data_IF_916101058799
#
_entry.id   IF_916101058799
#
_cell.length_a   1.000
_cell.length_b   1.000
_cell.length_c   1.000
_cell.angle_alpha   90.00
_cell.angle_beta   90.00
_cell.angle_gamma   90.00
#
_symmetry.space_group_name_H-M   'P 1'
#
loop_
_entity.id
_entity.type
_entity.pdbx_description
1 polymer ?
#
# COMPACT_ATOMS: atom_id res chain seq x y z
N UNK A 1 21.79 60.53 -0.87
CA UNK A 1 20.89 59.64 -0.73
C UNK A 1 19.65 59.87 -1.44
N UNK A 2 18.83 59.62 -2.40
CA UNK A 2 17.64 59.93 -2.66
C UNK A 2 16.09 59.37 -1.62
N UNK A 3 15.52 60.52 -1.71
CA UNK A 3 14.36 60.75 -1.09
C UNK A 3 13.24 59.77 -1.93
N UNK A 4 13.37 58.40 -1.35
CA UNK A 4 11.48 57.59 -2.25
C UNK A 4 10.51 58.46 -1.93
N UNK A 5 9.91 58.99 -2.86
CA UNK A 5 8.84 59.87 -3.35
C UNK A 5 7.29 58.52 -3.03
N UNK A 6 6.58 58.85 -2.13
CA UNK A 6 5.52 57.83 -1.66
C UNK A 6 4.67 57.95 -3.23
N UNK A 7 4.33 56.79 -4.38
CA UNK A 7 2.86 57.15 -4.67
C UNK A 7 1.67 57.26 -3.64
N UNK A 8 0.65 58.29 -4.04
CA UNK A 8 -0.40 58.10 -3.82
C UNK A 8 -1.11 57.00 -3.99
N UNK A 9 -1.85 56.35 -3.25
CA UNK A 9 -2.65 55.31 -3.21
C UNK A 9 -4.22 55.52 -3.40
N UNK A 10 -4.55 55.55 -4.62
CA UNK A 10 -5.72 56.07 -4.69
C UNK A 10 -6.54 55.07 -4.41
N UNK A 11 -7.43 55.14 -3.35
CA UNK A 11 -8.58 54.38 -3.38
C UNK A 11 -9.92 55.14 -3.88
N UNK A 12 -10.31 53.96 -4.89
CA UNK A 12 -11.25 54.10 -5.60
C UNK A 12 -12.95 53.39 -4.32
N UNK A 13 -13.37 53.98 -4.16
CA UNK A 13 -14.53 53.77 -3.33
C UNK A 13 -15.88 53.36 -4.04
N UNK A 14 -15.69 52.20 -4.51
CA UNK A 14 -17.00 51.76 -5.03
C UNK A 14 -17.91 51.62 -3.70
N UNK A 15 -19.50 52.50 -4.37
CA UNK A 15 -20.31 52.11 -3.19
C UNK A 15 -21.49 50.62 -3.64
N UNK A 16 -21.70 50.00 -1.94
CA UNK A 16 -22.60 48.49 -2.34
C UNK A 16 -23.85 48.90 -3.82
N UNK A 17 -24.56 50.09 -3.91
CA UNK A 17 -25.47 50.00 -4.81
C UNK A 17 -24.72 49.93 -6.52
N UNK A 18 -23.24 50.54 -6.75
CA UNK A 18 -22.63 50.16 -7.57
C UNK A 18 -22.22 48.34 -7.91
N UNK A 19 -22.09 47.87 -7.05
CA UNK A 19 -21.52 46.11 -7.17
C UNK A 19 -23.10 45.75 -7.21
N UNK A 20 -24.20 46.00 -6.82
CA UNK A 20 -25.23 45.44 -7.39
C UNK A 20 -25.79 45.43 -8.63
N UNK A 21 -25.80 46.70 -9.45
CA UNK A 21 -26.29 47.10 -10.29
C UNK A 21 -25.22 46.67 -11.51
N UNK A 22 -24.00 46.00 -10.87
CA UNK A 22 -22.66 45.22 -12.24
C UNK A 22 -23.25 44.03 -12.17
N UNK A 23 -23.55 43.00 -10.85
CA UNK A 23 -24.12 41.91 -10.60
C UNK A 23 -25.54 41.87 -11.36
N UNK A 24 -26.53 42.82 -11.51
CA UNK A 24 -27.40 42.78 -11.85
C UNK A 24 -27.72 43.05 -13.64
N UNK A 25 -26.79 43.62 -13.97
CA UNK A 25 -26.46 43.57 -15.73
C UNK A 25 -25.69 42.62 -15.88
N UNK A 26 -24.80 41.89 -15.12
CA UNK A 26 -24.47 40.50 -15.72
C UNK A 26 -24.97 39.31 -16.02
N UNK A 27 -26.28 39.27 -15.25
CA UNK A 27 -27.40 38.31 -15.02
C UNK A 27 -28.01 38.49 -16.30
N UNK A 28 -28.31 39.71 -17.01
CA UNK A 28 -29.19 40.68 -17.59
C UNK A 28 -28.82 39.94 -19.04
N UNK A 29 -27.48 40.13 -19.32
CA UNK A 29 -26.42 39.75 -20.57
C UNK A 29 -26.64 38.47 -20.03
N UNK A 30 -26.47 37.57 -19.33
CA UNK A 30 -26.73 35.70 -19.19
C UNK A 30 -27.77 35.50 -20.06
N UNK A 31 -28.92 36.20 -19.81
CA UNK A 31 -30.10 35.62 -19.64
C UNK A 31 -30.27 35.83 -21.11
N UNK A 32 -30.32 37.24 -22.05
CA UNK A 32 -30.67 37.94 -23.31
C UNK A 32 -29.15 36.79 -24.16
N UNK A 33 -28.30 36.65 -23.52
CA UNK A 33 -27.42 35.23 -24.69
C UNK A 33 -28.05 34.41 -24.57
N UNK A 34 -28.74 33.47 -23.17
CA UNK A 34 -29.44 32.36 -23.48
C UNK A 34 -30.43 32.29 -24.65
N UNK A 35 -31.45 33.25 -24.42
CA UNK A 35 -32.78 33.09 -25.09
C UNK A 35 -32.20 33.40 -27.19
N UNK A 36 -30.80 34.04 -27.56
CA UNK A 36 -30.40 34.16 -28.53
C UNK A 36 -29.66 32.83 -28.89
N UNK A 37 -28.95 32.03 -28.22
CA UNK A 37 -28.34 30.94 -28.60
C UNK A 37 -29.71 29.74 -28.66
N UNK A 38 -30.45 29.76 -28.25
CA UNK A 38 -31.79 29.09 -28.36
C UNK A 38 -32.68 29.21 -29.77
N UNK A 39 -32.24 30.32 -30.06
CA UNK A 39 -32.78 30.91 -31.41
C UNK A 39 -32.18 29.96 -32.84
N UNK A 40 -30.74 30.14 -32.39
CA UNK A 40 -29.54 29.72 -33.63
C UNK A 40 -29.63 28.67 -33.78
N UNK A 41 -29.67 27.28 -33.03
CA UNK A 41 -29.53 26.34 -33.02
C UNK A 41 -30.66 25.48 -33.20
N UNK A 42 -30.68 25.63 -34.43
CA UNK A 42 -32.32 24.53 -34.96
C UNK A 42 -31.98 23.03 -34.58
N UNK A 43 -33.32 22.85 -34.06
CA UNK A 43 -33.26 21.60 -33.37
C UNK A 43 -32.70 20.49 -35.09
N UNK A 44 -31.39 19.55 -34.55
CA UNK A 44 -31.34 18.15 -35.39
C UNK A 44 -32.43 17.81 -35.94
N UNK A 45 -32.57 17.67 -36.96
CA UNK A 45 -33.80 17.25 -38.18
C UNK A 45 -33.54 15.57 -38.06
N UNK A 46 -34.62 14.94 -37.12
CA UNK A 46 -34.83 13.65 -37.60
C UNK A 46 -34.70 13.31 -38.40
N UNK A 47 -33.98 12.70 -39.01
CA UNK A 47 -33.64 11.65 -39.50
C UNK A 47 -34.32 10.08 -40.46
N UNK A 48 -35.55 10.82 -41.26
CA UNK A 48 -36.29 10.01 -41.48
C UNK A 48 -35.19 9.09 -42.67
N UNK A 49 -35.34 7.56 -42.45
CA UNK A 49 -34.84 7.20 -43.83
C UNK A 49 -35.50 6.90 -44.43
N UNK A 50 -34.89 7.27 -45.42
CA UNK A 50 -35.38 6.73 -46.77
C UNK A 50 -34.92 5.83 -47.71
N UNK A 51 -35.57 4.87 -48.35
CA UNK A 51 -35.35 3.64 -48.19
C UNK A 51 -34.15 3.45 -49.04
N UNK A 52 -33.91 2.05 -49.26
CA UNK A 52 -32.98 1.51 -49.97
C UNK A 52 -31.34 1.91 -49.54
N UNK A 53 -30.50 2.01 -48.74
CA UNK A 53 -29.08 1.55 -48.67
C UNK A 53 -29.07 0.97 -47.44
N UNK A 54 -28.20 0.15 -47.56
CA UNK A 54 -28.11 -0.48 -46.02
C UNK A 54 -26.77 0.12 -45.52
N UNK A 55 -27.18 1.33 -44.78
CA UNK A 55 -26.03 1.47 -43.40
C UNK A 55 -25.68 0.97 -42.71
N UNK A 56 -24.22 -0.02 -43.11
CA UNK A 56 -23.69 -0.48 -42.25
C UNK A 56 -22.76 0.48 -41.89
N UNK A 57 -23.35 0.89 -40.89
CA UNK A 57 -22.64 1.69 -39.49
C UNK A 57 -21.93 0.48 -38.91
N UNK A 58 -20.28 0.83 -39.24
CA UNK A 58 -19.17 -0.12 -39.09
C UNK A 58 -19.24 0.40 -37.50
N UNK A 59 -20.11 0.63 -36.35
CA UNK A 59 -19.62 0.69 -34.68
C UNK A 59 -18.75 -0.10 -34.64
N UNK A 60 -17.49 -0.19 -34.49
CA UNK A 60 -16.86 -0.73 -34.15
C UNK A 60 -16.80 -0.37 -32.37
N UNK A 61 -17.91 -1.51 -31.99
CA UNK A 61 -18.12 -1.73 -30.58
C UNK A 61 -16.99 -2.15 -29.92
N UNK A 62 -15.87 -1.79 -29.39
CA UNK A 62 -14.66 -1.89 -28.94
C UNK A 62 -15.31 -2.44 -27.79
N UNK A 63 -16.19 -3.87 -27.68
CA UNK A 63 -16.10 -4.37 -26.09
C UNK A 63 -14.80 -4.80 -25.65
N UNK A 64 -14.16 -3.99 -24.98
CA UNK A 64 -13.03 -4.06 -24.18
C UNK A 64 -13.82 -4.92 -22.86
N UNK A 65 -14.16 -6.20 -23.42
CA UNK A 65 -14.46 -7.42 -22.29
C UNK A 65 -13.00 -7.06 -20.94
N UNK A 66 -13.58 -6.22 -19.86
CA UNK A 66 -12.68 -6.52 -18.78
C UNK A 66 -12.11 -7.88 -18.62
N UNK A 67 -12.57 -8.87 -18.65
CA UNK A 67 -11.92 -10.18 -18.62
C UNK A 67 -10.29 -10.73 -19.61
N UNK A 68 -10.09 -9.83 -20.90
CA UNK A 68 -9.18 -9.93 -21.75
C UNK A 68 -8.03 -9.37 -20.91
N UNK A 69 -8.10 -8.08 -20.47
CA UNK A 69 -6.95 -7.44 -19.57
C UNK A 69 -6.85 -8.19 -18.36
N UNK A 70 -7.64 -8.54 -17.65
CA UNK A 70 -7.27 -9.38 -16.10
C UNK A 70 -6.84 -10.78 -16.76
N UNK A 71 -7.02 -11.56 -17.99
CA UNK A 71 -6.25 -12.68 -18.68
C UNK A 71 -4.63 -12.62 -18.88
N UNK A 72 -4.42 -11.44 -19.64
CA UNK A 72 -3.05 -10.72 -19.92
C UNK A 72 -2.27 -10.38 -18.62
N UNK A 73 -2.91 -9.73 -17.76
CA UNK A 73 -1.96 -9.69 -16.77
C UNK A 73 -1.64 -10.77 -16.01
N UNK A 74 -2.97 -11.79 -16.09
CA UNK A 74 -2.52 -12.86 -15.18
C UNK A 74 -1.28 -13.76 -15.79
N UNK A 75 -0.99 -13.74 -17.35
CA UNK A 75 -0.66 -14.57 -17.55
C UNK A 75 1.05 -13.73 -18.04
N UNK A 76 1.10 -12.80 -17.76
CA UNK A 76 2.53 -11.52 -17.95
C UNK A 76 2.96 -11.85 -16.12
N UNK A 77 2.17 -12.33 -15.02
CA UNK A 77 2.57 -12.23 -13.97
C UNK A 77 3.02 -13.79 -13.90
N UNK A 78 2.73 -14.94 -14.46
CA UNK A 78 2.45 -16.21 -14.15
C UNK A 78 4.16 -17.00 -13.79
N UNK A 79 4.81 -15.98 -14.74
CA UNK A 79 6.45 -16.16 -14.84
C UNK A 79 6.67 -16.03 -13.28
N UNK A 80 6.86 -14.77 -12.57
CA UNK A 80 6.78 -14.44 -11.34
C UNK A 80 6.51 -15.42 -10.44
N UNK A 81 5.18 -15.56 -10.32
CA UNK A 81 4.45 -16.63 -9.02
C UNK A 81 4.45 -18.34 -9.36
N UNK A 82 4.71 -19.03 -8.02
CA UNK A 82 5.24 -20.02 -7.95
C UNK A 82 4.88 -20.93 -6.92
N UNK A 83 4.41 -21.87 -6.87
CA UNK A 83 3.73 -22.60 -5.98
C UNK A 83 4.87 -23.18 -4.94
N UNK A 84 4.53 -22.92 -3.37
CA UNK A 84 5.41 -23.19 -2.35
C UNK A 84 5.74 -24.87 -2.13
N UNK A 85 6.28 -25.61 -2.64
CA UNK A 85 5.85 -27.31 -1.83
C UNK A 85 7.08 -27.35 -0.77
N UNK A 86 6.82 -28.08 0.32
CA UNK A 86 7.95 -27.99 1.66
C UNK A 86 7.61 -29.07 1.31
N UNK A 87 8.55 -30.01 1.79
CA UNK A 87 8.79 -31.23 2.64
C UNK A 87 9.89 -31.13 3.93
N UNK A 88 8.86 -31.81 4.97
CA UNK A 88 9.30 -32.17 6.43
C UNK A 88 8.92 -33.09 7.30
N UNK A 89 10.10 -34.18 7.64
CA UNK A 89 10.09 -35.12 8.51
C UNK A 89 9.58 -36.50 7.48
N UNK A 90 9.53 -36.58 5.88
CA UNK A 90 9.10 -37.28 4.75
C UNK A 90 7.33 -36.83 4.39
N UNK A 91 7.09 -35.02 5.03
CA UNK A 91 5.16 -35.25 4.45
C UNK A 91 5.25 -34.03 3.81
N UNK A 92 5.06 -33.91 2.99
CA UNK A 92 4.39 -33.01 1.45
C UNK A 92 3.62 -32.50 2.15
N UNK A 93 3.87 -30.60 1.81
CA UNK A 93 2.59 -29.73 2.33
C UNK A 93 3.06 -28.59 1.21
N UNK A 94 1.70 -27.96 0.73
CA UNK A 94 1.78 -26.61 0.26
C UNK A 94 1.64 -25.81 1.07
N UNK A 95 2.37 -24.87 1.37
CA UNK A 95 2.30 -23.62 2.55
C UNK A 95 1.31 -22.55 2.00
N UNK A 96 2.04 -22.25 0.78
CA UNK A 96 0.81 -20.95 -0.25
C UNK A 96 1.46 -20.72 -1.31
N UNK A 97 1.95 -19.54 -1.80
CA UNK A 97 2.67 -19.20 -3.25
C UNK A 97 3.76 -18.63 -2.53
N UNK A 98 4.23 -18.22 -3.96
CA UNK A 98 5.73 -17.21 -3.55
C UNK A 98 5.90 -16.37 -5.24
N UNK A 99 5.96 -14.90 -4.81
CA UNK A 99 6.17 -14.26 -6.24
C UNK A 99 7.91 -13.72 -5.68
N UNK A 100 8.51 -13.87 -7.22
CA UNK A 100 9.87 -13.33 -7.61
C UNK A 100 9.95 -12.00 -7.91
N UNK A 101 10.38 -11.45 -6.42
CA UNK A 101 11.04 -9.82 -6.43
C UNK A 101 12.42 -9.35 -6.76
N UNK A 102 13.40 -10.11 -7.39
CA UNK A 102 14.23 -9.51 -8.14
C UNK A 102 14.79 -11.03 -9.06
N UNK A 103 15.57 -10.59 -10.29
CA UNK A 103 16.20 -11.41 -11.21
C UNK A 103 17.06 -12.37 -10.98
N UNK A 104 17.67 -12.08 -9.82
CA UNK A 104 18.55 -13.34 -9.07
C UNK A 104 18.13 -14.10 -8.25
N UNK A 105 16.80 -14.34 -8.56
CA UNK A 105 15.64 -15.40 -8.29
C UNK A 105 15.15 -15.23 -6.46
N UNK A 106 15.88 -14.01 -5.80
CA UNK A 106 15.00 -14.08 -4.25
C UNK A 106 13.34 -13.64 -4.47
N UNK A 107 12.66 -14.86 -3.62
CA UNK A 107 11.11 -14.99 -3.75
C UNK A 107 10.62 -14.86 -2.48
N UNK A 108 9.79 -13.89 -2.07
CA UNK A 108 8.96 -13.16 -1.39
C UNK A 108 7.56 -14.16 -1.22
N UNK A 109 7.63 -14.27 0.28
CA UNK A 109 6.38 -14.81 0.75
C UNK A 109 5.99 -14.91 2.57
N UNK A 110 4.58 -14.76 2.28
CA UNK A 110 3.98 -14.22 3.87
C UNK A 110 3.68 -15.64 4.57
N UNK A 111 4.06 -16.81 3.68
CA UNK A 111 3.53 -18.34 4.06
C UNK A 111 4.17 -18.95 5.33
N UNK A 112 3.66 -19.85 5.99
CA UNK A 112 4.66 -20.38 7.06
C UNK A 112 4.91 -21.12 6.94
N UNK A 113 6.61 -21.61 6.88
CA UNK A 113 7.71 -22.25 6.49
C UNK A 113 8.37 -22.95 7.45
N UNK A 114 8.37 -24.12 7.78
CA UNK A 114 8.78 -25.04 8.75
C UNK A 114 9.40 -26.77 8.16
N UNK A 115 10.39 -26.39 7.35
CA UNK A 115 10.92 -27.55 6.27
C UNK A 115 12.29 -27.42 6.25
N UNK A 116 12.70 -28.95 6.10
CA UNK A 116 13.90 -29.61 6.11
C UNK A 116 14.39 -28.91 4.43
N UNK A 117 13.75 -29.01 3.69
CA UNK A 117 13.45 -29.02 2.17
C UNK A 117 12.43 -28.48 1.83
N UNK A 118 12.71 -26.92 0.93
CA UNK A 118 11.77 -26.01 -0.01
C UNK A 118 11.93 -26.12 -1.42
N UNK A 119 10.42 -26.28 -2.22
CA UNK A 119 10.78 -25.90 -3.64
C UNK A 119 9.61 -25.50 -4.42
N UNK A 120 10.13 -24.67 -5.36
CA UNK A 120 9.03 -24.13 -6.33
C UNK A 120 8.70 -24.48 -7.33
N UNK A 121 7.62 -24.49 -7.77
CA UNK A 121 6.65 -25.75 -8.96
C UNK A 121 6.63 -24.31 -9.79
N UNK A 122 7.40 -24.26 -10.93
CA UNK A 122 7.05 -23.23 -12.12
C UNK A 122 5.57 -23.81 -12.89
N UNK A 123 5.71 -23.03 -13.96
CA UNK A 123 4.71 -22.95 -14.82
C UNK A 123 4.29 -24.11 -15.81
N UNK A 124 5.42 -25.23 -15.34
CA UNK A 124 5.41 -26.19 -16.37
C UNK A 124 5.43 -27.60 -15.35
N UNK A 125 5.11 -27.46 -14.26
CA UNK A 125 5.32 -28.08 -12.98
C UNK A 125 6.50 -28.54 -12.64
N UNK A 126 7.92 -27.87 -12.86
CA UNK A 126 8.76 -28.46 -12.76
C UNK A 126 9.29 -28.14 -11.21
N UNK A 127 9.49 -28.78 -10.46
CA UNK A 127 9.61 -28.37 -9.06
C UNK A 127 11.28 -27.92 -8.94
N UNK A 128 11.58 -26.87 -8.24
CA UNK A 128 13.43 -26.87 -8.18
C UNK A 128 13.26 -26.37 -6.79
N UNK A 129 14.81 -27.04 -6.42
CA UNK A 129 14.87 -26.75 -5.02
C UNK A 129 15.33 -25.53 -4.81
N UNK A 130 14.59 -25.06 -3.55
CA UNK A 130 14.90 -23.98 -3.08
C UNK A 130 15.99 -23.21 -2.08
N UNK A 131 16.68 -22.23 -2.08
CA UNK A 131 17.73 -21.91 -0.56
C UNK A 131 16.73 -21.14 0.41
N UNK A 132 16.83 -21.25 1.69
CA UNK A 132 16.35 -20.25 2.44
C UNK A 132 17.52 -19.32 2.57
N UNK A 133 17.03 -18.25 2.34
CA UNK A 133 17.65 -16.71 2.71
C UNK A 133 17.33 -16.40 4.06
N UNK A 134 16.39 -16.31 4.48
CA UNK A 134 16.00 -16.18 6.04
C UNK A 134 14.57 -15.52 6.10
N UNK A 135 13.89 -14.62 6.72
CA UNK A 135 13.21 -14.36 7.11
C UNK A 135 13.65 -12.89 7.68
N UNK A 136 12.24 -11.74 7.56
CA UNK A 136 12.57 -10.24 8.20
C UNK A 136 10.58 -10.60 9.49
N UNK A 137 11.46 -10.88 10.69
CA UNK A 137 10.54 -10.79 11.39
C UNK A 137 9.28 -9.57 11.52
N UNK A 138 10.45 -8.40 11.29
CA UNK A 138 9.49 -6.99 11.23
C UNK A 138 8.53 -7.25 10.56
N UNK A 139 8.44 -7.91 9.43
CA UNK A 139 7.53 -8.06 8.45
C UNK A 139 6.77 -9.08 8.33
N UNK A 140 7.13 -10.19 8.77
CA UNK A 140 6.55 -11.93 8.45
C UNK A 140 6.90 -12.00 7.40
N UNK A 141 8.07 -11.60 6.84
CA UNK A 141 8.04 -11.60 5.23
C UNK A 141 9.46 -13.16 5.02
N UNK A 142 9.05 -14.07 4.70
CA UNK A 142 10.28 -15.29 3.89
C UNK A 142 11.03 -15.15 2.38
N UNK A 143 11.97 -15.15 2.88
CA UNK A 143 12.45 -15.13 1.56
C UNK A 143 13.72 -16.65 1.14
N UNK A 144 13.05 -17.14 -0.17
CA UNK A 144 13.76 -17.64 -0.51
C UNK A 144 14.21 -17.31 -2.07
N UNK A 145 15.13 -18.63 -2.23
CA UNK A 145 16.68 -18.30 -3.86
C UNK A 145 16.00 -19.32 -4.22
N UNK A 146 15.75 -18.91 -5.77
CA UNK A 146 15.80 -20.60 -7.15
C UNK A 146 17.19 -19.87 -7.19
N UNK A 147 18.00 -21.27 -7.40
CA UNK A 147 19.13 -21.59 -8.10
C UNK A 147 19.75 -21.07 -9.14
N UNK A 148 20.60 -20.44 -9.76
CA UNK A 148 21.00 -19.20 -10.31
C UNK A 148 20.16 -19.34 -11.70
N UNK A 149 19.26 -19.08 -12.08
CA UNK A 149 18.35 -18.57 -13.63
C UNK A 149 18.11 -17.29 -13.61
N UNK A 150 17.64 -16.89 -14.71
CA UNK A 150 17.00 -15.63 -14.77
C UNK A 150 15.55 -15.25 -14.60
N UNK A 151 15.06 -14.98 -13.75
CA UNK A 151 13.92 -15.32 -13.39
C UNK A 151 13.82 -13.62 -13.64
N UNK A 152 11.93 -13.84 -13.76
CA UNK A 152 11.31 -12.77 -14.62
C UNK A 152 10.54 -11.84 -12.89
N UNK A 153 10.75 -11.14 -12.43
CA UNK A 153 10.61 -10.34 -10.99
C UNK A 153 9.36 -10.07 -11.57
N UNK A 154 8.79 -9.62 -10.55
CA UNK A 154 7.46 -8.88 -10.73
C UNK A 154 7.76 -7.63 -10.69
N UNK A 155 6.80 -6.27 -11.16
CA UNK A 155 7.05 -5.29 -11.20
C UNK A 155 6.09 -4.86 -9.76
N UNK A 156 6.20 -3.47 -8.51
CA UNK A 156 5.96 -2.92 -7.91
C UNK A 156 4.75 -1.92 -8.29
N UNK A 157 3.69 -1.71 -7.68
CA UNK A 157 2.59 -1.06 -7.91
C UNK A 157 3.17 0.37 -7.06
N UNK A 158 2.79 1.70 -7.44
CA UNK A 158 3.36 2.46 -7.16
C UNK A 158 1.48 3.38 -6.63
N UNK A 159 0.90 2.92 -6.37
CA UNK A 159 -0.84 3.20 -5.72
C UNK A 159 -0.33 3.25 -4.26
N UNK A 160 -0.65 4.29 -4.21
CA UNK A 160 -0.29 4.40 -2.13
C UNK A 160 -2.06 4.31 -1.71
N UNK A 161 -3.02 3.74 -2.47
CA UNK A 161 -4.39 4.28 -1.62
C UNK A 161 -4.96 2.43 -2.47
N UNK A 162 -4.96 1.48 -1.66
CA UNK A 162 -5.90 0.70 -2.81
C UNK A 162 -7.43 0.17 -1.73
N UNK A 163 -7.90 1.31 -1.20
CA UNK A 163 -9.09 1.38 -0.72
C UNK A 163 -10.40 1.71 -1.74
N UNK A 164 -11.14 0.61 -2.25
CA UNK A 164 -11.77 0.74 -3.51
C UNK A 164 -11.23 -0.13 -4.37
N UNK A 165 -9.91 -0.56 -4.85
CA UNK A 165 -9.09 -1.21 -5.98
C UNK A 165 -9.81 -2.22 -6.14
N UNK A 166 -9.66 -2.55 -7.48
CA UNK A 166 -10.08 -4.31 -7.71
C UNK A 166 -8.87 -4.20 -8.03
N UNK A 167 -8.26 -5.68 -7.43
CA UNK A 167 -6.79 -6.36 -7.98
C UNK A 167 -7.16 -7.81 -8.20
N UNK A 168 -6.34 -8.17 -8.74
CA UNK A 168 -5.78 -9.65 -9.38
C UNK A 168 -4.90 -10.49 -9.17
N UNK A 169 -5.86 -11.58 -7.52
CA UNK A 169 -4.85 -12.26 -7.16
C UNK A 169 -4.44 -13.61 -7.70
N UNK A 170 -3.12 -14.04 -8.12
CA UNK A 170 -3.10 -15.06 -9.37
C UNK A 170 -1.96 -15.87 -8.45
N UNK A 171 -2.74 -17.36 -8.74
CA UNK A 171 -1.92 -18.20 -7.68
C UNK A 171 -2.02 -19.89 -9.12
N UNK A 172 -1.40 -20.37 -8.35
CA UNK A 172 -1.44 -21.45 -9.47
C UNK A 172 -2.61 -22.75 -8.22
N UNK A 173 -3.07 -23.10 -9.28
CA UNK A 173 -4.37 -24.50 -8.75
C UNK A 173 -3.55 -25.81 -8.20
N UNK A 174 -3.76 -25.94 -6.59
CA UNK A 174 -3.18 -27.46 -6.05
C UNK A 174 -3.63 -28.60 -7.32
N UNK A 175 -4.52 -28.43 -7.52
CA UNK A 175 -5.08 -29.98 -8.21
C UNK A 175 -4.82 -30.08 -9.49
N UNK A 176 -4.10 -28.76 -10.97
CA UNK A 176 -4.29 -28.88 -11.72
C UNK A 176 -2.84 -28.31 -12.02
N UNK A 177 -1.91 -27.66 -10.70
CA UNK A 177 -0.98 -26.48 -11.25
C UNK A 177 -1.34 -25.16 -12.01
N UNK A 178 -2.25 -25.67 -13.19
CA UNK A 178 -2.82 -24.53 -13.97
C UNK A 178 -3.03 -22.90 -13.42
N UNK A 179 -2.31 -21.85 -14.18
CA UNK A 179 -2.43 -20.66 -13.34
C UNK A 179 -4.17 -20.43 -13.27
N UNK A 180 -4.56 -19.85 -11.62
CA UNK A 180 -5.75 -19.49 -11.42
C UNK A 180 -5.73 -17.74 -11.33
N UNK A 181 -7.03 -17.39 -11.14
CA UNK A 181 -6.78 -15.52 -11.13
C UNK A 181 -8.31 -15.71 -10.18
N UNK A 182 -8.20 -14.45 -9.81
CA UNK A 182 -9.51 -14.68 -8.70
C UNK A 182 -9.08 -12.82 -8.10
N UNK A 183 -10.44 -12.57 -8.24
CA UNK A 183 -10.43 -10.84 -8.32
C UNK A 183 -10.80 -10.47 -6.93
N UNK A 184 -10.07 -9.50 -6.32
CA UNK A 184 -10.13 -9.07 -5.08
C UNK A 184 -10.32 -7.93 -4.29
N UNK A 185 -11.59 -7.40 -3.95
CA UNK A 185 -11.78 -6.14 -4.34
C UNK A 185 -11.63 -5.63 -2.75
N UNK A 186 -10.57 -4.72 -2.79
CA UNK A 186 -9.88 -3.87 -1.57
C UNK A 186 -11.10 -2.95 -1.07
N UNK A 187 -11.40 -3.21 0.03
CA UNK A 187 -12.25 -2.75 0.58
C UNK A 187 -12.24 -1.23 1.32
N UNK A 188 -10.58 -1.87 2.08
CA UNK A 188 -10.30 -0.30 3.13
C UNK A 188 -9.17 -1.07 3.65
N UNK A 189 -8.43 -0.39 4.21
CA UNK A 189 -7.48 -1.04 5.65
C UNK A 189 -8.06 -0.70 6.66
N UNK A 190 -7.33 -2.13 7.68
CA UNK A 190 -7.42 -2.16 9.00
C UNK A 190 -6.44 -2.31 9.78
N UNK A 191 -5.89 -1.92 10.94
CA UNK A 191 -4.77 -2.33 11.52
C UNK A 191 -3.95 -3.69 12.12
N UNK A 192 -2.73 -3.62 11.50
CA UNK A 192 -2.29 -5.20 11.47
C UNK A 192 -2.62 -5.56 12.67
N UNK A 193 -2.38 -7.17 13.09
CA UNK A 193 -2.06 -7.88 13.85
C UNK A 193 -0.27 -8.09 14.57
N UNK A 194 0.15 -6.91 15.48
CA UNK A 194 1.44 -6.83 15.77
C UNK A 194 2.51 -8.11 16.46
N UNK A 195 1.67 -8.89 16.87
CA UNK A 195 2.31 -9.71 17.86
C UNK A 195 3.42 -10.60 17.11
N UNK A 196 3.57 -10.74 15.15
CA UNK A 196 3.93 -11.32 14.96
C UNK A 196 4.85 -10.27 13.75
N UNK A 197 4.19 -8.97 13.71
CA UNK A 197 4.83 -8.33 12.40
C UNK A 197 4.82 -6.97 13.30
N UNK A 198 5.59 -6.47 13.90
CA UNK A 198 5.56 -5.17 14.35
C UNK A 198 5.63 -4.19 13.27
N UNK A 199 6.43 -3.68 12.02
CA UNK A 199 6.20 -3.13 11.34
C UNK A 199 5.32 -3.08 10.43
N UNK A 200 4.70 -3.74 10.41
CA UNK A 200 3.19 -3.70 9.22
C UNK A 200 2.26 -2.67 10.49
N UNK A 201 2.09 -1.93 10.05
CA UNK A 201 0.92 -0.69 10.53
C UNK A 201 -0.48 -0.78 10.30
N UNK A 202 -0.72 -1.57 9.05
CA UNK A 202 -2.00 -1.68 8.30
C UNK A 202 -1.80 -2.87 7.43
N UNK A 203 -2.97 -3.25 7.23
CA UNK A 203 -3.42 -4.61 6.52
C UNK A 203 -4.46 -3.56 4.86
N UNK A 204 -4.53 -4.40 4.02
CA UNK A 204 -5.77 -4.18 3.60
C UNK A 204 -6.85 -5.19 3.75
N UNK A 205 -7.92 -4.92 3.92
CA UNK A 205 -9.06 -5.51 3.75
C UNK A 205 -9.78 -5.61 2.76
N UNK A 206 -10.57 -6.81 2.08
CA UNK A 206 -10.74 -6.72 0.91
C UNK A 206 -11.62 -8.51 1.29
N UNK A 207 -11.91 -8.81 -0.10
CA UNK A 207 -12.07 -10.12 -0.40
C UNK A 207 -12.37 -11.17 0.34
N UNK A 208 -13.16 -11.74 1.10
CA UNK A 208 -12.63 -13.08 2.10
C UNK A 208 -13.19 -14.03 1.21
N UNK A 209 -11.81 -15.07 1.18
CA UNK A 209 -12.41 -16.19 0.04
C UNK A 209 -11.58 -16.97 0.85
N UNK A 210 -11.64 -18.56 0.89
CA UNK A 210 -10.87 -19.80 0.96
C UNK A 210 -10.56 -20.17 -1.00
N UNK A 211 -10.46 -19.24 -1.93
CA UNK A 211 -9.99 -18.89 -3.11
C UNK A 211 -8.55 -18.82 -2.91
N UNK A 212 -8.03 -17.71 -2.25
CA UNK A 212 -7.04 -17.25 -1.93
C UNK A 212 -5.99 -18.38 -1.10
N UNK A 213 -4.61 -17.96 -1.60
CA UNK A 213 -3.18 -18.63 -0.68
C UNK A 213 -2.70 -17.50 0.07
N UNK A 214 -1.62 -17.72 1.33
CA UNK A 214 -0.93 -17.43 1.74
C UNK A 214 0.31 -16.98 0.63
N UNK A 215 0.77 -15.98 1.12
CA UNK A 215 1.60 -15.54 -0.38
C UNK A 215 1.24 -15.52 -1.66
N UNK A 216 0.14 -15.18 -1.92
CA UNK A 216 -0.65 -14.86 -3.25
C UNK A 216 -0.27 -13.35 -3.41
N UNK A 217 0.10 -13.18 -4.37
CA UNK A 217 0.00 -11.53 -5.45
C UNK A 217 -0.84 -11.06 -5.70
N UNK A 218 -1.42 -9.93 -5.23
CA UNK A 218 -2.11 -8.87 -5.69
C UNK A 218 -1.79 -7.97 -6.32
N UNK A 219 -2.37 -8.10 -7.68
CA UNK A 219 -1.91 -7.38 -9.08
C UNK A 219 -2.98 -6.19 -9.52
N UNK A 220 -2.40 -5.15 -9.57
CA UNK A 220 -3.28 -3.80 -10.12
C UNK A 220 -3.53 -4.08 -11.83
N UNK A 221 -4.20 -3.50 -12.55
CA UNK A 221 -4.63 -3.38 -13.36
C UNK A 221 -3.60 -3.27 -14.79
N UNK A 222 -2.05 -2.76 -14.62
CA UNK A 222 -0.87 -2.76 -15.24
C UNK A 222 -0.20 -4.37 -14.74
N UNK A 223 -0.40 -5.17 -13.92
CA UNK A 223 0.14 -5.88 -13.59
C UNK A 223 1.28 -6.17 -12.48
N UNK A 224 1.50 -4.82 -11.86
CA UNK A 224 2.46 -4.58 -10.66
C UNK A 224 1.59 -5.05 -9.35
N UNK A 225 2.63 -5.61 -9.25
CA UNK A 225 2.54 -6.07 -7.53
C UNK A 225 1.76 -5.15 -6.42
N UNK A 226 0.61 -4.98 -5.75
CA UNK A 226 -0.56 -4.32 -5.26
C UNK A 226 0.13 -4.35 -3.73
N UNK A 227 -0.08 -5.39 -3.54
CA UNK A 227 0.08 -6.52 -2.36
C UNK A 227 0.04 -7.92 -2.11
N UNK A 228 0.16 -8.56 -0.81
CA UNK A 228 0.35 -10.08 -1.11
C UNK A 228 -0.80 -10.49 0.09
N UNK A 229 -1.13 -11.75 0.06
CA UNK A 229 -2.29 -11.96 0.88
C UNK A 229 -1.36 -12.75 2.31
N UNK A 230 -1.91 -12.36 3.27
CA UNK A 230 -1.29 -12.66 4.54
C UNK A 230 -2.34 -13.51 5.17
N UNK A 231 -3.59 -13.61 5.27
CA UNK A 231 -4.75 -14.51 5.57
C UNK A 231 -5.94 -14.34 5.27
N UNK A 232 -5.63 -14.99 3.76
CA UNK A 232 -6.85 -15.85 2.74
C UNK A 232 -8.32 -15.77 3.59
N UNK A 233 -8.34 -16.44 4.79
CA UNK A 233 -9.76 -16.44 4.99
C UNK A 233 -10.37 -15.36 5.53
N UNK A 234 -9.68 -14.47 5.72
CA UNK A 234 -9.77 -12.90 6.61
C UNK A 234 -9.83 -11.79 5.37
N UNK A 235 -9.71 -12.48 4.28
CA UNK A 235 -9.43 -11.24 3.10
C UNK A 235 -8.25 -10.26 3.42
N UNK A 236 -7.08 -10.61 4.41
CA UNK A 236 -6.03 -9.73 4.66
C UNK A 236 -4.91 -9.87 3.49
N UNK A 237 -4.62 -8.53 3.41
CA UNK A 237 -3.48 -8.46 2.65
C UNK A 237 -1.96 -7.11 3.10
N UNK A 238 -0.97 -7.64 2.78
CA UNK A 238 0.11 -6.56 2.94
C UNK A 238 0.43 -5.84 1.99
N UNK A 239 0.75 -4.74 1.87
CA UNK A 239 1.15 -3.36 1.03
C UNK A 239 2.14 -4.26 -0.17
N UNK A 240 2.28 -3.82 -1.06
CA UNK A 240 3.45 -3.50 -1.82
C UNK A 240 4.76 -2.70 -1.30
N UNK A 241 4.17 -1.28 -0.36
CA UNK A 241 5.26 -0.60 0.14
C UNK A 241 5.87 -1.44 1.14
N UNK A 242 5.01 -1.91 2.19
CA UNK A 242 5.92 -2.67 2.69
C UNK A 242 6.90 -4.10 2.34
N UNK A 243 6.66 -4.58 1.68
CA UNK A 243 6.99 -5.51 1.22
C UNK A 243 8.26 -4.76 0.71
N UNK A 244 8.38 -3.60 -0.25
CA UNK A 244 9.93 -3.14 -0.38
C UNK A 244 10.48 -2.53 0.61
N UNK A 245 9.86 -2.34 1.83
CA UNK A 245 10.58 -1.86 3.18
C UNK A 245 11.48 -3.11 3.36
N UNK A 246 10.92 -4.26 3.73
CA UNK A 246 11.10 -5.41 3.76
C UNK A 246 12.21 -6.29 2.68
N UNK A 247 12.07 -6.07 1.75
CA UNK A 247 13.43 -6.03 0.77
C UNK A 247 14.11 -4.43 0.68
N UNK A 248 14.10 -3.71 0.93
CA UNK A 248 15.29 -2.99 1.50
C UNK A 248 16.38 -3.33 2.21
N UNK A 249 15.34 -4.10 3.20
CA UNK A 249 16.00 -4.82 4.78
C UNK A 249 17.23 -5.84 3.98
N UNK A 250 16.33 -7.34 3.31
CA UNK A 250 17.17 -7.77 3.18
C UNK A 250 18.52 -7.25 2.34
N UNK A 251 18.47 -6.42 1.03
CA UNK A 251 19.36 -5.78 0.16
C UNK A 251 20.33 -5.04 1.28
N UNK A 252 20.26 -4.38 2.41
CA UNK A 252 20.88 -4.08 3.32
C UNK A 252 21.25 -4.86 3.89
N UNK A 253 21.04 -5.78 4.01
CA UNK A 253 21.82 -7.24 5.07
C UNK A 253 21.62 -6.41 6.39
N UNK A 254 20.17 -5.55 6.61
CA UNK A 254 19.36 -5.80 7.74
C UNK A 254 18.29 -6.28 8.43
N UNK A 255 17.68 -7.23 8.16
CA UNK A 255 16.87 -8.25 7.91
C UNK A 255 16.72 -8.60 9.44
N UNK A 256 17.79 -9.38 10.15
CA UNK A 256 17.96 -9.76 11.54
C UNK A 256 17.93 -8.55 12.66
N UNK A 257 17.86 -7.63 11.85
CA UNK A 257 17.66 -6.41 13.07
C UNK A 257 16.97 -5.56 13.17
N UNK A 258 15.68 -6.15 14.64
CA UNK A 258 14.54 -5.74 14.39
C UNK A 258 14.86 -4.41 15.19
N UNK A 259 14.97 -3.06 14.75
CA UNK A 259 14.74 -1.82 15.17
C UNK A 259 13.73 -1.57 16.65
N UNK A 260 12.68 -2.15 16.63
CA UNK A 260 11.74 -2.10 17.89
C UNK A 260 12.61 -2.97 18.94
N UNK A 261 13.35 -4.00 18.76
CA UNK A 261 13.76 -4.72 19.81
C UNK A 261 15.21 -3.83 20.23
N UNK A 262 16.39 -3.65 19.42
CA UNK A 262 17.81 -2.27 19.52
C UNK A 262 17.59 -0.95 20.00
N UNK A 263 15.56 -0.59 20.04
CA UNK A 263 15.62 0.55 21.39
C UNK A 263 14.64 -0.13 22.52
N UNK A 264 14.41 -1.14 23.10
CA UNK A 264 13.65 -2.17 23.75
C UNK A 264 12.62 -1.27 23.87
N UNK A 265 12.07 -1.30 22.76
CA UNK A 265 10.55 -0.76 22.50
C UNK A 265 9.20 -2.06 22.05
N UNK A 266 8.07 -2.84 22.64
CA UNK A 266 7.47 -3.28 22.04
C UNK A 266 5.91 -2.68 21.71
N UNK A 267 5.43 -2.34 20.66
CA UNK A 267 4.38 -0.94 20.43
C UNK A 267 3.47 -1.83 20.02
N UNK A 268 1.82 -1.33 19.69
CA UNK A 268 0.93 -2.05 19.10
C UNK A 268 0.18 -0.14 18.87
N UNK A 269 -0.20 -0.51 17.23
CA UNK A 269 -0.80 0.47 16.55
C UNK A 269 -2.53 0.64 16.83
N UNK A 270 -2.61 2.12 17.15
CA UNK A 270 -4.03 2.39 16.89
C UNK A 270 -4.58 4.13 16.97
N UNK A 271 -5.82 4.44 17.22
CA UNK A 271 -5.92 5.54 16.82
C UNK A 271 -6.84 6.11 18.31
N UNK A 272 -6.08 7.64 18.87
CA UNK A 272 -6.77 8.20 19.26
C UNK A 272 -7.51 9.38 19.86
N UNK A 273 -8.25 9.61 20.04
CA UNK A 273 -8.92 11.21 19.84
C UNK A 273 -8.05 12.21 20.91
N UNK A 274 -7.62 13.30 19.86
CA UNK A 274 -7.35 14.56 21.02
C UNK A 274 -8.45 15.88 21.04
N UNK A 275 -8.01 16.52 21.79
CA UNK A 275 -8.74 17.32 21.78
C UNK A 275 -8.39 18.97 20.52
N UNK A 276 -6.87 19.31 20.00
CA UNK A 276 -6.68 19.60 19.39
C UNK A 276 -6.58 19.18 17.48
N UNK A 277 -6.11 17.91 17.51
CA UNK A 277 -6.01 17.30 15.78
C UNK A 277 -6.85 16.28 15.90
N UNK A 278 -8.43 15.87 16.54
CA UNK A 278 -8.72 15.47 16.36
C UNK A 278 -8.23 13.62 16.47
N UNK A 279 -8.90 12.43 15.76
CA UNK A 279 -8.57 11.20 15.54
C UNK A 279 -7.34 11.21 14.78
N UNK A 280 -6.13 10.65 15.63
CA UNK A 280 -5.10 10.95 15.33
C UNK A 280 -4.11 9.03 15.36
N UNK A 281 -3.19 8.89 14.43
CA UNK A 281 -2.68 7.20 14.12
C UNK A 281 -1.24 7.62 15.47
N UNK A 282 -1.64 6.20 16.08
CA UNK A 282 -0.23 6.58 17.20
C UNK A 282 0.51 4.84 17.66
N UNK A 283 1.41 4.84 17.53
CA UNK A 283 2.17 3.79 18.21
C UNK A 283 2.08 3.81 19.76
N UNK A 284 1.49 2.70 20.61
CA UNK A 284 1.15 2.69 21.91
C UNK A 284 2.70 1.83 22.38
N UNK A 285 3.37 2.15 23.32
CA UNK A 285 3.64 1.58 23.96
C UNK A 285 3.29 0.51 24.53
N UNK A 286 3.37 -0.71 24.49
CA UNK A 286 2.85 -2.18 24.90
C UNK A 286 3.79 -2.65 26.15
N UNK A 287 5.11 -2.66 26.15
CA UNK A 287 5.53 -3.15 27.03
C UNK A 287 7.45 -2.68 26.48
N UNK A 288 8.21 -2.68 27.37
CA UNK A 288 9.49 -1.73 27.34
C UNK A 288 10.31 -2.37 28.02
N UNK A 289 11.52 -2.94 27.26
CA UNK A 289 12.74 -3.97 27.61
C UNK A 289 13.60 -3.11 28.92
N UNK A 290 13.46 -3.70 29.85
CA UNK A 290 14.74 -3.35 31.37
C UNK A 290 16.02 -3.00 30.86
N UNK A 291 16.44 -1.71 31.29
CA UNK A 291 17.38 -1.37 30.90
C UNK A 291 17.73 -0.77 29.40
N UNK A 292 16.89 -0.22 28.61
CA UNK A 292 16.76 -0.23 27.13
C UNK A 292 16.87 1.09 26.80
N UNK A 293 17.41 1.62 25.80
CA UNK A 293 17.70 3.37 25.40
C UNK A 293 16.41 3.62 25.63
N UNK A 294 14.63 3.07 25.43
CA UNK A 294 13.52 3.93 25.65
C UNK A 294 13.01 3.64 26.84
N UNK A 295 13.79 2.70 27.96
CA UNK A 295 13.42 3.10 29.23
C UNK A 295 14.46 4.70 30.15
N UNK A 296 15.44 4.72 29.61
CA UNK A 296 16.54 5.37 29.73
C UNK A 296 15.97 6.81 29.27
N UNK A 297 15.47 6.69 28.23
CA UNK A 297 14.62 8.15 27.42
C UNK A 297 13.11 8.70 28.61
N UNK A 298 13.26 7.52 29.25
CA UNK A 298 11.42 8.15 30.47
C UNK A 298 10.26 7.31 29.90
N UNK A 299 10.68 6.14 28.72
CA UNK A 299 9.15 5.89 28.25
C UNK A 299 8.47 5.10 29.36
N UNK A 300 6.85 5.09 29.27
CA UNK A 300 6.34 4.21 29.65
C UNK A 300 5.18 3.35 29.06
N UNK A 301 4.85 2.33 29.80
CA UNK A 301 3.75 1.80 29.01
C UNK A 301 2.58 2.22 28.94
N UNK A 302 2.28 2.33 27.84
CA UNK A 302 0.59 2.91 27.56
C UNK A 302 0.93 4.67 26.82
N UNK A 303 2.25 4.85 26.69
CA UNK A 303 2.88 6.01 25.81
C UNK A 303 2.76 6.04 24.60
N UNK A 304 1.61 6.99 24.08
CA UNK A 304 0.93 7.03 23.06
C UNK A 304 1.81 8.18 21.65
N UNK A 305 2.87 7.29 21.00
CA UNK A 305 3.83 7.86 20.36
C UNK A 305 2.85 8.61 18.80
N UNK A 306 3.62 9.90 18.70
CA UNK A 306 2.62 10.70 17.81
C UNK A 306 3.32 11.13 16.91
N UNK A 307 4.75 11.24 17.12
CA UNK A 307 6.15 11.82 16.52
C UNK A 307 7.27 11.01 16.47
N UNK A 308 8.56 11.49 15.55
CA UNK A 308 9.52 11.10 15.64
C UNK A 308 10.53 11.84 15.10
N UNK A 309 11.22 13.07 16.01
CA UNK A 309 11.86 13.63 15.44
C UNK A 309 10.88 15.12 15.42
N UNK A 310 10.56 16.05 13.97
CA UNK A 310 9.92 16.24 13.07
C UNK A 310 8.41 15.38 12.37
N UNK A 311 9.04 14.02 12.37
CA UNK A 311 8.16 13.64 11.33
C UNK A 311 7.09 13.35 12.23
N UNK A 312 5.80 13.79 11.89
CA UNK A 312 4.49 13.18 12.57
C UNK A 312 4.51 11.63 11.86
N UNK A 313 3.87 10.60 13.06
CA UNK A 313 3.28 9.15 12.60
C UNK A 313 2.11 9.25 11.88
N UNK A 314 2.07 8.76 11.28
CA UNK A 314 0.80 8.42 10.11
C UNK A 314 0.51 6.45 9.84
N UNK A 315 -0.69 6.93 9.51
CA UNK A 315 -0.91 5.47 9.43
C UNK A 315 -0.56 4.94 8.11
N UNK A 316 -0.11 5.73 6.91
CA UNK A 316 0.52 5.89 5.56
C UNK A 316 2.38 5.44 6.12
N UNK A 317 2.87 6.09 7.15
CA UNK A 317 4.25 6.68 7.02
C UNK A 317 4.95 5.11 7.87
N UNK A 318 5.46 4.40 7.74
CA UNK A 318 6.08 3.34 8.46
C UNK A 318 7.38 3.93 9.46
N UNK A 319 6.57 3.36 10.63
CA UNK A 319 7.21 3.71 12.24
C UNK A 319 8.89 2.94 12.02
N UNK A 320 9.02 1.85 11.30
CA UNK A 320 10.03 1.03 11.32
C UNK A 320 11.34 1.73 10.98
N UNK A 321 11.09 3.00 9.59
CA UNK A 321 11.71 4.03 9.29
C UNK A 321 12.25 5.07 9.77
N UNK A 322 10.95 5.38 10.55
CA UNK A 322 11.12 6.66 11.60
C UNK A 322 12.48 6.21 13.08
N UNK A 323 12.24 4.91 13.29
CA UNK A 323 13.40 4.05 14.21
C UNK A 323 14.56 3.59 13.45
N UNK A 324 14.78 3.14 12.05
CA UNK A 324 16.08 3.22 11.51
C UNK A 324 16.89 4.68 11.57
N UNK A 325 17.21 5.94 12.04
CA UNK A 325 18.02 6.72 12.13
C UNK A 325 18.76 6.43 12.70
N UNK A 326 19.80 7.58 12.90
CA UNK A 326 20.81 7.45 13.62
C UNK A 326 20.58 7.82 14.97
N UNK A 327 20.81 7.52 16.24
CA UNK A 327 20.20 8.00 17.84
C UNK A 327 21.29 9.40 17.77
N UNK A 328 20.76 10.71 18.20
CA UNK A 328 19.62 10.57 19.21
C UNK A 328 18.69 10.60 18.62
N UNK A 329 17.48 10.26 19.08
CA UNK A 329 15.73 10.12 18.32
C UNK A 329 14.82 11.07 19.44
N UNK A 330 14.38 12.14 18.89
CA UNK A 330 13.41 12.61 19.87
C UNK A 330 12.08 12.48 19.45
N UNK A 331 11.33 12.19 20.52
CA UNK A 331 9.85 11.49 20.48
C UNK A 331 9.00 12.46 20.97
N UNK A 332 7.95 12.75 20.22
CA UNK A 332 6.43 13.37 21.00
C UNK A 332 5.55 11.99 21.43
N UNK A 333 5.17 12.00 22.67
CA UNK A 333 4.25 11.34 22.98
C UNK A 333 3.16 12.00 23.74
N UNK A 334 2.11 10.89 23.75
CA UNK A 334 0.92 11.70 24.69
C UNK A 334 1.07 10.68 25.76
N UNK A 335 0.92 10.88 27.02
CA UNK A 335 1.07 10.39 28.49
C UNK A 335 -0.31 11.12 29.27
N UNK A 336 -1.26 10.07 29.33
CA UNK A 336 -2.66 10.72 30.20
C UNK A 336 -3.17 11.91 29.03
N UNK A 337 -2.95 12.48 27.72
CA UNK A 337 -3.48 13.21 27.29
C UNK A 337 -2.85 14.30 27.68
N UNK A 338 -1.36 14.31 27.98
CA UNK A 338 -0.31 15.46 28.08
C UNK A 338 0.76 15.34 27.30
N UNK A 339 0.80 16.02 26.21
CA UNK A 339 2.18 16.28 25.56
C UNK A 339 3.94 15.91 25.95
N UNK A 340 4.40 15.51 26.05
CA UNK A 340 5.57 14.89 26.56
C UNK A 340 6.74 14.84 25.19
N UNK A 341 8.04 15.28 25.20
CA UNK A 341 9.27 15.57 24.36
C UNK A 341 10.01 14.51 25.49
N UNK A 342 10.51 13.38 24.58
CA UNK A 342 11.52 12.50 25.39
C UNK A 342 12.51 11.66 24.23
N UNK A 343 13.54 12.34 24.76
CA UNK A 343 14.95 11.88 24.19
C UNK A 343 15.55 10.97 24.11
N UNK A 344 15.82 9.39 23.07
CA UNK A 344 16.74 8.33 23.24
C UNK A 344 17.84 8.73 22.46
N UNK A 345 18.89 8.26 23.29
CA UNK A 345 19.97 8.26 23.29
C UNK A 345 20.78 7.19 22.58
N UNK A 346 21.91 6.59 22.25
CA UNK A 346 22.25 5.59 21.88
C UNK A 346 23.18 5.27 23.47
N UNK A 347 22.87 3.39 23.61
CA UNK A 347 23.55 3.05 24.11
C UNK A 347 24.77 3.11 24.48
N UNK A 348 25.14 3.82 26.12
CA UNK A 348 26.65 4.14 26.10
C UNK A 348 27.44 2.66 25.63
N UNK A 349 28.38 2.80 24.89
CA UNK A 349 29.45 2.08 24.68
C UNK A 349 30.41 1.53 26.44
N UNK A 350 29.74 -0.12 26.18
CA UNK A 350 30.08 -0.97 27.32
C UNK A 350 31.80 -0.96 27.45
#
# INVERSE_FOLDING_TARGET
>A
MPSKEKNPTQTIKLTMRWLFLMAAGMLGLGLIGGILGAQLVAPAGTLQPDGSDPIISTIQQVTVSPNKQWAQVALSAARSVVMLRQVSGGTISYPGMGVIVTSDGLIATTASIRADQMFAIDEAGKATVLALVGSDPVYGITYLRLPANVAVPIGFSDIDNLSGATLLGVKRSLDTLALAATLFQAQTYTLANQDNRPGVQRLIHGTESESFAAGEPLLDEEGNLAGVVVTPDKGLAMTAADIKQSLNRVIANRREVNPFTAVGLDVTYTFVDTPESGRVFVARARSLETGSPAVRAGFKNGDDITHVGTAALAFTTPFVQLLGQDLPLQFTVLRQGIEKILVMEAAPAL
#
